data_IF_210488407888
#
_entry.id   IF_210488407888
#
_cell.length_a   1.000
_cell.length_b   1.000
_cell.length_c   1.000
_cell.angle_alpha   90.00
_cell.angle_beta   90.00
_cell.angle_gamma   90.00
#
_symmetry.space_group_name_H-M   'P 1'
#
loop_
_entity.id
_entity.type
_entity.pdbx_description
1 polymer ?
2 non-polymer ?
3 water ?
#
# COMPACT_ATOMS: atom_id res chain seq x y z
N UNK A 5 -15.76 -2.90 23.91
CA UNK A 5 -15.66 -4.05 22.98
C UNK A 5 -14.81 -3.66 21.78
N UNK A 6 -14.01 -4.66 21.35
CA UNK A 6 -13.08 -4.57 20.24
C UNK A 6 -13.79 -4.75 18.91
N UNK A 7 -13.27 -4.06 17.87
CA UNK A 7 -13.75 -4.18 16.49
C UNK A 7 -13.28 -5.48 15.86
N UNK A 8 -12.35 -6.16 16.53
CA UNK A 8 -11.72 -7.36 16.02
C UNK A 8 -12.78 -8.45 15.80
N UNK A 9 -12.60 -9.21 14.71
CA UNK A 9 -13.53 -10.22 14.25
C UNK A 9 -12.78 -11.54 14.28
N UNK A 10 -13.18 -12.43 15.16
CA UNK A 10 -12.32 -13.55 15.50
C UNK A 10 -12.08 -14.44 14.30
N UNK A 11 -13.09 -14.59 13.45
CA UNK A 11 -12.98 -15.50 12.33
C UNK A 11 -11.87 -14.99 11.41
N UNK A 12 -11.85 -13.67 11.20
CA UNK A 12 -10.93 -13.05 10.26
C UNK A 12 -9.53 -13.06 10.86
N UNK A 13 -9.48 -12.87 12.19
CA UNK A 13 -8.26 -12.79 12.95
C UNK A 13 -7.58 -14.15 12.94
N UNK A 14 -8.42 -15.19 12.95
CA UNK A 14 -7.95 -16.57 12.90
C UNK A 14 -7.45 -16.90 11.51
N UNK A 15 -8.21 -16.43 10.52
CA UNK A 15 -7.86 -16.65 9.13
C UNK A 15 -6.50 -16.02 8.81
N UNK A 16 -6.34 -14.74 9.19
CA UNK A 16 -5.11 -13.99 8.97
C UNK A 16 -3.91 -14.69 9.62
N UNK A 17 -4.15 -15.21 10.83
CA UNK A 17 -3.11 -15.83 11.63
C UNK A 17 -2.65 -17.09 10.91
N UNK A 18 -3.60 -17.93 10.52
CA UNK A 18 -3.27 -19.16 9.83
C UNK A 18 -2.49 -18.86 8.57
N UNK A 19 -2.97 -17.91 7.78
CA UNK A 19 -2.42 -17.65 6.47
C UNK A 19 -1.05 -16.97 6.55
N UNK A 20 -0.90 -15.96 7.43
CA UNK A 20 0.42 -15.38 7.67
C UNK A 20 1.45 -16.45 8.02
N UNK A 21 1.11 -17.33 8.98
CA UNK A 21 2.05 -18.31 9.50
C UNK A 21 2.43 -19.32 8.42
N UNK A 22 1.48 -19.74 7.58
CA UNK A 22 1.83 -20.66 6.50
C UNK A 22 2.84 -20.03 5.57
N UNK A 23 2.73 -18.71 5.36
CA UNK A 23 3.57 -18.03 4.38
C UNK A 23 4.96 -17.76 4.94
N UNK A 24 5.00 -17.25 6.17
CA UNK A 24 6.26 -16.97 6.84
C UNK A 24 7.04 -18.27 7.00
N UNK A 25 6.34 -19.39 7.18
CA UNK A 25 7.03 -20.66 7.22
C UNK A 25 7.50 -21.08 5.81
N UNK A 26 6.56 -21.13 4.85
CA UNK A 26 6.88 -21.60 3.52
C UNK A 26 8.10 -20.88 2.97
N UNK A 27 8.13 -19.55 3.12
CA UNK A 27 9.15 -18.72 2.50
C UNK A 27 10.37 -18.56 3.42
N UNK A 28 10.39 -19.27 4.56
CA UNK A 28 11.49 -19.20 5.52
C UNK A 28 11.85 -17.72 5.72
N UNK A 29 10.84 -16.95 6.11
CA UNK A 29 10.99 -15.52 6.32
C UNK A 29 11.22 -15.24 7.80
N UNK A 30 11.80 -14.07 8.07
CA UNK A 30 12.17 -13.69 9.40
C UNK A 30 10.95 -13.23 10.19
N UNK A 31 10.07 -12.41 9.58
CA UNK A 31 8.88 -11.92 10.29
C UNK A 31 7.76 -11.54 9.30
N UNK A 32 6.57 -11.27 9.85
CA UNK A 32 5.41 -10.95 9.03
C UNK A 32 4.27 -10.31 9.83
N UNK A 33 3.40 -9.59 9.12
CA UNK A 33 2.30 -8.86 9.69
C UNK A 33 1.11 -8.94 8.71
N UNK A 34 -0.12 -8.89 9.22
CA UNK A 34 -1.27 -8.68 8.37
C UNK A 34 -2.20 -7.74 9.10
N UNK A 35 -2.77 -6.76 8.40
CA UNK A 35 -3.78 -5.87 8.93
C UNK A 35 -5.02 -5.90 8.03
N UNK A 36 -6.21 -5.94 8.63
CA UNK A 36 -7.45 -5.79 7.89
C UNK A 36 -8.23 -4.66 8.55
N UNK A 37 -8.56 -3.66 7.74
CA UNK A 37 -9.48 -2.63 8.18
C UNK A 37 -10.82 -2.77 7.47
N UNK A 38 -11.85 -2.32 8.19
CA UNK A 38 -13.04 -1.79 7.56
C UNK A 38 -12.64 -0.57 6.72
N UNK A 39 -12.90 -0.66 5.41
CA UNK A 39 -12.58 0.35 4.43
C UNK A 39 -13.41 1.63 4.60
N UNK A 40 -14.57 1.53 5.29
CA UNK A 40 -15.47 2.67 5.40
C UNK A 40 -15.51 3.25 6.81
N UNK A 41 -14.81 2.67 7.79
CA UNK A 41 -14.88 3.15 9.17
C UNK A 41 -13.50 3.24 9.84
N UNK A 42 -12.49 2.50 9.34
CA UNK A 42 -11.15 2.51 9.91
C UNK A 42 -11.05 1.56 11.11
N UNK A 43 -12.10 0.77 11.35
CA UNK A 43 -12.05 -0.18 12.45
C UNK A 43 -11.08 -1.28 12.04
N UNK A 44 -10.34 -1.79 13.03
CA UNK A 44 -9.41 -2.88 12.82
C UNK A 44 -10.15 -4.17 13.01
N UNK A 45 -10.35 -4.91 11.93
CA UNK A 45 -11.05 -6.18 11.97
C UNK A 45 -10.05 -7.29 12.27
N UNK A 46 -8.78 -7.05 11.93
CA UNK A 46 -7.74 -8.01 12.25
C UNK A 46 -6.38 -7.35 12.19
N UNK A 47 -5.48 -7.88 13.00
CA UNK A 47 -4.17 -7.32 13.18
C UNK A 47 -3.37 -8.43 13.80
N UNK A 48 -2.32 -8.85 13.11
CA UNK A 48 -1.64 -10.08 13.48
C UNK A 48 -0.18 -10.01 13.05
N UNK A 49 0.67 -10.62 13.88
CA UNK A 49 2.11 -10.56 13.73
C UNK A 49 2.71 -11.93 14.00
N UNK A 50 3.91 -12.17 13.49
CA UNK A 50 4.72 -13.28 13.97
C UNK A 50 5.10 -12.99 15.42
N UNK A 51 5.48 -14.03 16.20
CA UNK A 51 5.47 -13.87 17.65
C UNK A 51 6.60 -12.89 17.99
N UNK A 52 6.38 -12.02 18.99
CA UNK A 52 7.27 -10.90 19.25
C UNK A 52 6.42 -9.64 19.43
N UNK A 53 7.04 -8.46 19.32
CA UNK A 53 6.28 -7.23 19.49
C UNK A 53 5.28 -7.05 18.34
N UNK A 54 4.35 -6.08 18.56
CA UNK A 54 3.36 -5.69 17.58
C UNK A 54 4.02 -4.82 16.50
N UNK A 55 4.76 -5.48 15.59
CA UNK A 55 5.43 -4.85 14.46
C UNK A 55 4.51 -3.94 13.64
N UNK A 56 3.27 -4.39 13.40
CA UNK A 56 2.27 -3.62 12.65
C UNK A 56 2.15 -2.19 13.15
N UNK A 57 2.46 -1.89 14.42
CA UNK A 57 2.34 -0.50 14.85
C UNK A 57 3.64 0.07 15.35
N UNK A 58 4.56 -0.77 15.84
CA UNK A 58 5.80 -0.30 16.45
C UNK A 58 6.89 -0.08 15.41
N UNK A 59 6.94 -0.89 14.34
CA UNK A 59 8.03 -0.87 13.36
C UNK A 59 7.66 -0.01 12.14
N UNK A 60 8.67 0.61 11.54
CA UNK A 60 8.47 1.47 10.38
C UNK A 60 9.22 0.86 9.20
N UNK A 61 8.60 0.93 8.03
CA UNK A 61 9.21 0.46 6.79
C UNK A 61 9.17 1.57 5.75
N UNK A 62 9.94 1.37 4.69
CA UNK A 62 9.81 2.14 3.48
C UNK A 62 8.72 1.48 2.62
N UNK A 63 7.62 2.20 2.30
CA UNK A 63 6.50 1.60 1.57
C UNK A 63 6.88 1.06 0.18
N UNK A 64 7.80 1.75 -0.50
CA UNK A 64 8.20 1.38 -1.85
C UNK A 64 7.04 1.61 -2.81
N UNK A 65 6.72 0.58 -3.57
CA UNK A 65 5.82 0.70 -4.70
C UNK A 65 4.39 0.92 -4.23
N UNK A 66 4.15 0.61 -2.96
CA UNK A 66 2.84 0.77 -2.36
C UNK A 66 2.47 2.24 -2.15
N UNK A 67 3.45 3.15 -2.34
CA UNK A 67 3.29 4.59 -2.22
C UNK A 67 2.82 5.21 -3.54
N UNK A 68 3.06 4.48 -4.63
CA UNK A 68 2.82 4.98 -5.97
C UNK A 68 1.37 5.40 -6.23
N UNK A 69 0.34 4.66 -5.76
CA UNK A 69 -1.02 5.07 -6.02
C UNK A 69 -1.35 6.47 -5.51
N UNK A 70 -0.70 6.93 -4.43
CA UNK A 70 -0.91 8.27 -3.88
C UNK A 70 -0.33 9.35 -4.78
N UNK A 71 0.89 9.12 -5.28
CA UNK A 71 1.51 10.09 -6.16
C UNK A 71 0.61 10.32 -7.38
N UNK A 72 0.07 9.22 -7.92
CA UNK A 72 -0.89 9.26 -9.01
C UNK A 72 -2.18 9.96 -8.56
N UNK A 73 -2.60 9.69 -7.32
CA UNK A 73 -3.80 10.27 -6.79
C UNK A 73 -3.65 11.78 -6.76
N UNK A 74 -2.45 12.23 -6.45
CA UNK A 74 -2.20 13.65 -6.21
C UNK A 74 -2.18 14.39 -7.54
N UNK A 75 -1.44 13.80 -8.48
CA UNK A 75 -1.39 14.26 -9.85
C UNK A 75 -2.78 14.41 -10.46
N UNK A 76 -3.60 13.36 -10.43
CA UNK A 76 -4.96 13.49 -10.97
C UNK A 76 -5.78 14.51 -10.18
N UNK A 77 -5.55 14.63 -8.87
CA UNK A 77 -6.44 15.43 -8.08
C UNK A 77 -6.22 16.90 -8.47
N UNK A 78 -5.00 17.20 -8.90
CA UNK A 78 -4.53 18.54 -9.17
C UNK A 78 -5.22 19.12 -10.41
N UNK A 79 -5.68 18.25 -11.32
CA UNK A 79 -6.29 18.67 -12.58
C UNK A 79 -5.26 18.75 -13.71
N UNK A 80 -3.98 18.51 -13.41
CA UNK A 80 -2.91 18.76 -14.35
C UNK A 80 -2.59 17.52 -15.16
N UNK A 81 -3.18 16.39 -14.75
CA UNK A 81 -2.88 15.12 -15.38
C UNK A 81 -4.20 14.38 -15.48
N UNK A 82 -4.40 13.73 -16.60
CA UNK A 82 -5.53 12.85 -16.80
C UNK A 82 -4.95 11.45 -16.93
N UNK A 83 -5.72 10.45 -16.53
CA UNK A 83 -5.33 9.05 -16.62
C UNK A 83 -4.79 8.64 -17.99
N UNK A 84 -5.26 9.28 -19.08
CA UNK A 84 -4.90 8.82 -20.43
C UNK A 84 -3.55 9.38 -20.88
N UNK A 85 -2.89 10.20 -20.06
CA UNK A 85 -1.69 10.92 -20.46
C UNK A 85 -0.50 9.97 -20.52
N UNK A 86 0.34 10.16 -21.54
CA UNK A 86 1.49 9.31 -21.82
C UNK A 86 2.75 9.99 -21.32
N UNK A 87 3.70 9.19 -20.83
CA UNK A 87 4.94 9.69 -20.29
C UNK A 87 6.11 8.91 -20.88
N UNK A 88 7.22 9.61 -21.12
CA UNK A 88 8.46 8.96 -21.48
C UNK A 88 8.97 8.30 -20.19
N UNK A 89 9.17 6.97 -20.22
CA UNK A 89 9.48 6.20 -19.02
C UNK A 89 10.87 5.57 -19.13
N UNK A 90 11.71 6.12 -20.00
CA UNK A 90 13.07 5.64 -20.13
C UNK A 90 13.90 6.17 -18.97
N UNK A 91 15.00 5.46 -18.63
CA UNK A 91 15.92 5.90 -17.57
C UNK A 91 16.30 7.36 -17.79
N UNK A 92 16.52 8.11 -16.72
CA UNK A 92 16.96 9.48 -16.89
C UNK A 92 17.73 9.91 -15.64
N UNK A 93 18.24 11.13 -15.71
CA UNK A 93 19.26 11.62 -14.79
C UNK A 93 18.69 12.76 -13.95
N UNK A 94 18.89 12.67 -12.64
CA UNK A 94 18.70 13.84 -11.80
C UNK A 94 20.07 14.22 -11.26
N UNK A 95 20.65 15.21 -11.96
CA UNK A 95 22.05 15.57 -11.92
C UNK A 95 22.90 14.31 -12.07
N UNK A 96 23.45 13.94 -10.92
CA UNK A 96 24.46 12.90 -10.81
C UNK A 96 23.81 11.51 -10.71
N UNK A 97 22.47 11.42 -10.57
CA UNK A 97 21.78 10.17 -10.26
C UNK A 97 20.88 9.75 -11.41
N UNK A 98 20.47 8.47 -11.36
CA UNK A 98 19.74 7.82 -12.45
C UNK A 98 18.45 7.19 -11.90
N UNK A 99 17.30 7.61 -12.45
CA UNK A 99 16.04 6.94 -12.16
C UNK A 99 15.72 5.95 -13.26
N UNK A 100 15.39 4.71 -12.89
CA UNK A 100 15.14 3.65 -13.87
C UNK A 100 14.29 2.52 -13.28
N UNK A 101 13.61 1.80 -14.17
CA UNK A 101 12.84 0.63 -13.79
C UNK A 101 13.68 -0.62 -14.01
N UNK A 102 13.25 -1.68 -13.33
CA UNK A 102 13.67 -3.05 -13.58
C UNK A 102 13.41 -3.46 -15.05
N UNK A 103 12.15 -3.44 -15.52
CA UNK A 103 11.86 -3.65 -16.93
C UNK A 103 11.51 -2.31 -17.58
N UNK A 104 12.14 -2.03 -18.73
CA UNK A 104 12.09 -0.71 -19.35
C UNK A 104 10.96 -0.66 -20.39
N UNK A 105 10.07 0.31 -20.19
CA UNK A 105 9.06 0.62 -21.18
C UNK A 105 9.39 2.00 -21.74
N UNK A 106 9.47 2.19 -23.08
CA UNK A 106 9.64 3.52 -23.67
C UNK A 106 8.62 4.56 -23.20
N UNK A 107 7.35 4.20 -23.23
CA UNK A 107 6.32 5.11 -22.73
C UNK A 107 5.22 4.32 -22.02
N UNK A 108 4.62 4.94 -21.01
CA UNK A 108 3.44 4.40 -20.34
C UNK A 108 2.43 5.52 -20.16
N UNK A 109 1.14 5.18 -20.18
CA UNK A 109 0.16 6.13 -19.65
C UNK A 109 0.03 5.86 -18.14
N UNK A 110 -0.85 6.63 -17.47
CA UNK A 110 -0.92 6.63 -16.02
C UNK A 110 -1.30 5.21 -15.57
N UNK A 111 -2.22 4.57 -16.30
CA UNK A 111 -2.66 3.22 -15.99
C UNK A 111 -1.48 2.25 -16.10
N UNK A 112 -0.60 2.42 -17.11
CA UNK A 112 0.61 1.61 -17.26
C UNK A 112 1.60 1.78 -16.10
N UNK A 113 1.79 3.02 -15.64
CA UNK A 113 2.63 3.31 -14.49
C UNK A 113 2.12 2.53 -13.26
N UNK A 114 0.80 2.59 -13.03
CA UNK A 114 0.18 1.83 -11.94
C UNK A 114 0.39 0.34 -12.17
N UNK A 115 -0.07 -0.14 -13.35
CA UNK A 115 -0.06 -1.55 -13.73
C UNK A 115 1.34 -2.15 -13.63
N UNK A 116 2.31 -1.49 -14.26
CA UNK A 116 3.69 -1.99 -14.37
C UNK A 116 4.56 -1.47 -13.24
N UNK A 117 4.02 -0.56 -12.40
CA UNK A 117 4.74 -0.10 -11.22
C UNK A 117 6.06 0.56 -11.62
N UNK A 118 6.01 1.59 -12.49
CA UNK A 118 7.16 2.35 -13.00
C UNK A 118 7.59 3.52 -12.10
N UNK A 119 8.85 3.44 -11.58
CA UNK A 119 9.53 4.47 -10.81
C UNK A 119 9.68 5.74 -11.66
N UNK A 120 10.11 5.53 -12.90
CA UNK A 120 10.33 6.67 -13.78
C UNK A 120 9.05 7.49 -13.92
N UNK A 121 7.97 6.80 -14.28
CA UNK A 121 6.69 7.45 -14.52
C UNK A 121 6.24 8.20 -13.28
N UNK A 122 6.31 7.52 -12.14
CA UNK A 122 5.86 8.05 -10.87
C UNK A 122 6.60 9.33 -10.49
N UNK A 123 7.91 9.37 -10.84
CA UNK A 123 8.81 10.46 -10.45
C UNK A 123 8.60 11.67 -11.35
N UNK A 124 8.10 11.43 -12.57
CA UNK A 124 7.73 12.49 -13.50
C UNK A 124 6.45 13.17 -13.05
N UNK A 125 5.51 12.35 -12.54
CA UNK A 125 4.26 12.86 -12.00
C UNK A 125 4.55 13.76 -10.80
N UNK A 126 5.45 13.28 -9.94
CA UNK A 126 5.87 14.01 -8.76
C UNK A 126 6.59 15.28 -9.17
N UNK A 127 7.43 15.15 -10.20
CA UNK A 127 8.33 16.21 -10.61
C UNK A 127 7.50 17.45 -11.00
N UNK A 128 6.19 17.28 -11.20
CA UNK A 128 5.34 18.38 -11.61
C UNK A 128 4.92 19.24 -10.44
N UNK A 129 5.33 18.91 -9.20
CA UNK A 129 4.93 19.62 -8.00
C UNK A 129 6.16 20.00 -7.18
N UNK A 130 5.97 20.95 -6.27
CA UNK A 130 7.00 21.47 -5.40
C UNK A 130 7.34 20.44 -4.31
N UNK A 131 8.55 20.53 -3.71
CA UNK A 131 8.82 19.88 -2.43
C UNK A 131 7.70 20.06 -1.41
N UNK A 132 7.21 21.28 -1.22
CA UNK A 132 6.22 21.58 -0.21
C UNK A 132 4.87 20.91 -0.50
N UNK A 133 4.37 21.06 -1.72
CA UNK A 133 3.13 20.38 -2.10
C UNK A 133 3.19 18.87 -1.88
N UNK A 134 4.34 18.22 -2.15
CA UNK A 134 4.42 16.78 -1.91
C UNK A 134 4.56 16.44 -0.42
N UNK A 135 5.38 17.20 0.33
CA UNK A 135 5.41 16.97 1.77
C UNK A 135 4.03 17.19 2.41
N UNK A 136 3.32 18.27 2.08
CA UNK A 136 2.01 18.52 2.65
C UNK A 136 1.06 17.35 2.40
N UNK A 137 1.16 16.76 1.19
CA UNK A 137 0.34 15.66 0.76
C UNK A 137 0.66 14.42 1.56
N UNK A 138 1.96 14.04 1.59
CA UNK A 138 2.33 12.85 2.35
C UNK A 138 1.87 13.03 3.79
N UNK A 139 2.01 14.26 4.32
CA UNK A 139 1.64 14.62 5.69
C UNK A 139 0.14 14.40 5.94
N UNK A 140 -0.71 14.72 4.94
CA UNK A 140 -2.15 14.60 5.05
C UNK A 140 -2.63 13.15 4.95
N UNK A 141 -1.81 12.22 4.43
CA UNK A 141 -2.08 10.79 4.44
C UNK A 141 -1.70 10.18 5.80
N UNK A 142 -0.90 10.95 6.58
CA UNK A 142 -0.54 10.53 7.92
C UNK A 142 0.93 10.12 8.09
N UNK A 143 1.74 10.24 7.04
CA UNK A 143 3.15 9.92 7.16
C UNK A 143 3.77 10.92 8.14
N UNK A 144 4.40 10.39 9.19
CA UNK A 144 5.18 11.18 10.13
C UNK A 144 4.30 11.71 11.27
N UNK A 145 3.00 11.31 11.25
CA UNK A 145 1.99 11.78 12.17
C UNK A 145 1.53 10.62 13.06
N UNK A 146 1.28 10.93 14.34
CA UNK A 146 0.77 9.92 15.26
C UNK A 146 -0.73 9.69 15.02
N UNK A 147 -1.11 8.40 15.00
CA UNK A 147 -2.48 7.94 14.77
C UNK A 147 -3.32 8.06 16.05
N UNK A 148 -2.67 7.95 17.22
CA UNK A 148 -3.37 7.98 18.51
C UNK A 148 -4.34 6.79 18.59
N UNK A 149 -3.89 5.61 18.11
CA UNK A 149 -4.70 4.40 18.10
C UNK A 149 -4.83 3.85 19.52
N UNK A 150 -3.90 4.26 20.40
CA UNK A 150 -3.86 3.72 21.75
C UNK A 150 -2.98 2.49 21.87
N UNK A 151 -2.43 1.97 20.78
CA UNK A 151 -1.47 0.87 20.93
C UNK A 151 -0.19 1.38 21.61
N UNK A 152 0.36 0.62 22.58
CA UNK A 152 1.68 0.95 23.14
C UNK A 152 2.81 0.82 22.11
N UNK A 153 3.70 1.82 22.06
CA UNK A 153 4.88 1.82 21.19
C UNK A 153 4.61 2.32 19.77
N UNK A 154 3.46 2.97 19.54
CA UNK A 154 3.03 3.36 18.21
C UNK A 154 4.04 4.35 17.61
N UNK A 155 4.68 3.93 16.52
CA UNK A 155 5.57 4.80 15.79
C UNK A 155 4.73 5.75 14.94
N UNK A 156 5.26 6.95 14.68
CA UNK A 156 4.65 7.95 13.82
C UNK A 156 5.28 7.90 12.43
N UNK A 157 6.36 7.12 12.31
CA UNK A 157 7.18 7.04 11.12
C UNK A 157 8.00 8.31 10.90
N UNK A 158 8.36 8.54 9.64
CA UNK A 158 9.45 9.45 9.29
C UNK A 158 9.08 10.23 8.03
N UNK A 159 8.96 11.54 8.18
CA UNK A 159 8.79 12.43 7.04
C UNK A 159 9.72 13.64 7.25
N UNK A 160 10.94 13.56 6.66
CA UNK A 160 11.88 14.66 6.60
C UNK A 160 11.25 15.88 5.95
N UNK A 161 11.58 17.05 6.50
CA UNK A 161 11.05 18.32 6.05
C UNK A 161 11.45 18.61 4.61
N UNK A 162 10.52 19.15 3.83
CA UNK A 162 10.76 19.47 2.43
C UNK A 162 11.87 20.50 2.29
N UNK A 163 12.04 21.32 3.35
CA UNK A 163 12.98 22.42 3.37
C UNK A 163 14.40 21.94 3.11
N UNK A 164 14.66 20.63 3.19
CA UNK A 164 16.01 20.12 3.01
C UNK A 164 16.03 18.92 2.07
N UNK A 165 15.20 18.94 1.03
CA UNK A 165 15.18 17.89 0.03
C UNK A 165 16.00 18.27 -1.20
N UNK A 166 16.92 17.37 -1.61
CA UNK A 166 17.46 17.43 -2.96
C UNK A 166 16.34 17.03 -3.92
N UNK A 167 16.54 17.33 -5.20
CA UNK A 167 15.60 16.92 -6.22
C UNK A 167 15.52 15.39 -6.32
N UNK A 168 16.64 14.68 -6.03
CA UNK A 168 16.66 13.22 -6.13
C UNK A 168 15.77 12.65 -5.04
N UNK A 169 15.62 13.38 -3.93
CA UNK A 169 14.91 12.89 -2.78
C UNK A 169 13.41 13.04 -3.00
N UNK A 170 13.00 14.11 -3.68
CA UNK A 170 11.60 14.25 -4.06
C UNK A 170 11.24 13.02 -4.89
N UNK A 171 12.16 12.61 -5.79
CA UNK A 171 11.87 11.54 -6.72
C UNK A 171 11.76 10.21 -5.96
N UNK A 172 12.82 9.84 -5.24
CA UNK A 172 12.85 8.55 -4.55
C UNK A 172 11.72 8.48 -3.53
N UNK A 173 11.29 9.62 -2.98
CA UNK A 173 10.15 9.60 -2.06
C UNK A 173 8.84 9.33 -2.79
N UNK A 174 8.72 9.73 -4.05
CA UNK A 174 7.46 9.58 -4.75
C UNK A 174 7.19 8.11 -5.02
N UNK A 175 8.25 7.30 -5.05
CA UNK A 175 8.12 5.87 -5.28
C UNK A 175 8.63 5.10 -4.07
N UNK A 176 8.65 5.78 -2.91
CA UNK A 176 8.46 5.15 -1.61
C UNK A 176 9.71 4.95 -0.75
N UNK A 177 10.84 5.62 -1.07
CA UNK A 177 12.05 5.52 -0.28
C UNK A 177 12.36 6.89 0.34
N UNK A 178 12.89 6.92 1.56
CA UNK A 178 13.28 8.16 2.21
C UNK A 178 12.34 8.55 3.33
N UNK A 179 11.13 8.00 3.26
CA UNK A 179 10.08 8.18 4.25
C UNK A 179 9.64 6.79 4.72
N UNK A 180 9.05 6.75 5.92
CA UNK A 180 8.76 5.49 6.61
C UNK A 180 7.43 5.58 7.30
N UNK A 181 6.71 4.45 7.33
CA UNK A 181 5.52 4.28 8.15
C UNK A 181 5.32 2.82 8.52
N UNK A 182 4.43 2.60 9.50
CA UNK A 182 4.02 1.28 9.95
C UNK A 182 3.05 0.71 8.92
N UNK A 183 2.93 -0.61 8.94
CA UNK A 183 1.94 -1.21 8.06
C UNK A 183 0.54 -0.67 8.36
N UNK A 184 0.24 -0.31 9.62
CA UNK A 184 -1.08 0.18 10.00
C UNK A 184 -1.31 1.62 9.48
N UNK A 185 -0.26 2.49 9.56
CA UNK A 185 -0.33 3.80 8.95
C UNK A 185 -0.58 3.67 7.44
N UNK A 186 0.08 2.68 6.81
CA UNK A 186 -0.05 2.47 5.39
C UNK A 186 -1.47 2.01 5.04
N UNK A 187 -2.01 1.05 5.80
CA UNK A 187 -3.38 0.62 5.57
C UNK A 187 -4.35 1.80 5.80
N UNK A 188 -4.14 2.54 6.88
CA UNK A 188 -4.92 3.71 7.19
C UNK A 188 -4.92 4.69 6.02
N UNK A 189 -3.72 4.96 5.51
CA UNK A 189 -3.56 5.83 4.35
C UNK A 189 -4.50 5.44 3.18
N UNK A 190 -4.60 4.13 2.90
CA UNK A 190 -5.49 3.62 1.86
C UNK A 190 -6.98 3.93 2.12
N UNK A 191 -7.34 4.46 3.30
CA UNK A 191 -8.73 4.85 3.53
C UNK A 191 -9.09 6.07 2.68
N UNK A 192 -8.09 6.80 2.26
CA UNK A 192 -8.27 7.90 1.32
C UNK A 192 -8.82 7.39 -0.01
N UNK A 193 -8.29 6.26 -0.48
CA UNK A 193 -8.79 5.64 -1.68
C UNK A 193 -10.15 5.00 -1.43
N UNK A 194 -10.33 4.26 -0.34
CA UNK A 194 -11.58 3.52 -0.19
C UNK A 194 -12.73 4.37 0.36
N UNK A 195 -12.47 5.44 1.14
CA UNK A 195 -13.55 6.19 1.76
C UNK A 195 -13.72 7.53 1.04
N UNK A 196 -13.77 7.42 -0.29
CA UNK A 196 -14.10 8.54 -1.15
C UNK A 196 -13.25 9.78 -0.83
N UNK A 197 -11.94 9.57 -0.67
CA UNK A 197 -10.95 10.64 -0.62
C UNK A 197 -10.75 11.21 0.78
N UNK A 198 -11.35 10.59 1.81
CA UNK A 198 -11.21 11.06 3.19
C UNK A 198 -10.42 10.06 4.03
N UNK A 199 -9.50 10.63 4.83
CA UNK A 199 -8.65 9.83 5.68
C UNK A 199 -9.37 9.54 6.99
N UNK A 200 -9.55 8.25 7.28
CA UNK A 200 -10.20 7.84 8.50
C UNK A 200 -9.20 7.67 9.65
N UNK A 201 -9.66 7.88 10.92
CA UNK A 201 -8.87 7.46 12.09
C UNK A 201 -8.96 5.94 12.19
N UNK A 202 -7.93 5.29 12.73
CA UNK A 202 -8.04 3.87 12.99
C UNK A 202 -8.42 3.61 14.44
N UNK A 203 -9.05 2.46 14.67
CA UNK A 203 -9.56 2.12 15.99
C UNK A 203 -9.53 0.59 16.19
N UNK A 204 -9.08 0.16 17.38
CA UNK A 204 -9.28 -1.21 17.84
C UNK A 204 -10.64 -1.39 18.54
N UNK A 205 -11.46 -0.34 18.66
CA UNK A 205 -12.73 -0.36 19.40
C UNK A 205 -13.89 -0.26 18.41
N UNK A 206 -15.04 -0.91 18.66
CA UNK A 206 -16.22 -0.68 17.83
C UNK A 206 -16.62 0.78 17.96
N UNK A 207 -16.93 1.45 16.86
CA UNK A 207 -17.36 2.82 16.96
C UNK A 207 -18.88 2.82 17.09
N UNK A 208 -19.39 3.55 18.10
CA UNK A 208 -20.82 3.78 18.24
C UNK A 208 -21.26 4.72 17.11
N UNK A 209 -20.59 5.86 17.02
CA UNK A 209 -20.76 6.76 15.89
C UNK A 209 -19.88 6.30 14.72
N UNK A 210 -20.43 6.32 13.49
CA UNK A 210 -19.61 6.18 12.28
C UNK A 210 -18.62 7.36 12.17
N UNK A 211 -17.29 7.07 12.11
CA UNK A 211 -16.28 8.11 12.20
C UNK A 211 -16.18 8.95 10.93
N UNK A 212 -15.90 10.25 11.13
CA UNK A 212 -15.65 11.23 10.07
C UNK A 212 -14.19 11.15 9.64
N UNK A 213 -13.91 11.58 8.41
CA UNK A 213 -12.56 11.58 7.88
C UNK A 213 -12.15 12.98 7.42
N UNK A 214 -10.85 13.25 7.36
CA UNK A 214 -10.36 14.50 6.82
C UNK A 214 -10.20 14.32 5.30
N UNK A 215 -10.83 15.20 4.52
CA UNK A 215 -10.73 15.24 3.07
C UNK A 215 -9.30 15.56 2.63
N UNK A 216 -8.77 14.76 1.66
CA UNK A 216 -7.42 14.91 1.10
C UNK A 216 -7.44 15.05 -0.43
N UNK A 217 -8.29 14.26 -1.11
CA UNK A 217 -8.49 14.34 -2.55
C UNK A 217 -10.00 14.29 -2.75
N UNK A 218 -10.47 14.64 -3.95
CA UNK A 218 -11.88 14.53 -4.23
C UNK A 218 -12.30 13.06 -4.41
N UNK A 219 -13.58 12.80 -4.15
CA UNK A 219 -14.21 11.51 -4.37
C UNK A 219 -13.98 10.96 -5.78
N UNK A 220 -14.20 11.78 -6.81
CA UNK A 220 -14.03 11.35 -8.18
C UNK A 220 -12.61 10.86 -8.44
N UNK A 221 -11.61 11.45 -7.76
CA UNK A 221 -10.23 10.99 -7.91
C UNK A 221 -10.02 9.61 -7.27
N UNK A 222 -10.49 9.48 -6.03
CA UNK A 222 -10.41 8.19 -5.37
C UNK A 222 -11.03 7.16 -6.32
N UNK A 223 -12.17 7.54 -6.93
CA UNK A 223 -12.96 6.59 -7.69
C UNK A 223 -12.11 6.08 -8.87
N UNK A 224 -11.47 7.04 -9.53
CA UNK A 224 -10.65 6.78 -10.70
C UNK A 224 -9.43 5.93 -10.36
N UNK A 225 -8.80 6.22 -9.23
CA UNK A 225 -7.60 5.50 -8.83
C UNK A 225 -7.93 4.04 -8.50
N UNK A 226 -9.05 3.85 -7.79
CA UNK A 226 -9.52 2.49 -7.55
C UNK A 226 -9.67 1.74 -8.88
N UNK A 227 -10.23 2.41 -9.91
CA UNK A 227 -10.40 1.77 -11.19
C UNK A 227 -9.04 1.37 -11.75
N UNK A 228 -8.07 2.30 -11.68
CA UNK A 228 -6.72 2.06 -12.19
C UNK A 228 -6.04 0.91 -11.45
N UNK A 229 -6.34 0.75 -10.15
CA UNK A 229 -5.60 -0.20 -9.36
C UNK A 229 -6.04 -1.64 -9.64
N UNK A 230 -7.25 -1.78 -10.20
CA UNK A 230 -7.73 -3.07 -10.65
C UNK A 230 -6.78 -3.66 -11.70
N UNK A 231 -6.14 -2.77 -12.49
CA UNK A 231 -5.16 -3.21 -13.48
C UNK A 231 -4.05 -4.06 -12.85
N UNK A 232 -3.81 -3.91 -11.55
CA UNK A 232 -2.65 -4.53 -10.92
C UNK A 232 -2.90 -6.02 -10.81
N UNK A 233 -4.18 -6.39 -10.65
CA UNK A 233 -4.55 -7.76 -10.36
C UNK A 233 -5.05 -8.47 -11.61
N UNK A 234 -5.17 -7.74 -12.73
CA UNK A 234 -5.59 -8.29 -14.01
C UNK A 234 -4.35 -8.63 -14.82
N UNK A 235 -4.54 -9.37 -15.91
CA UNK A 235 -3.41 -9.85 -16.69
C UNK A 235 -2.63 -8.67 -17.24
N UNK A 236 -1.31 -8.68 -17.05
CA UNK A 236 -0.45 -7.55 -17.42
C UNK A 236 0.15 -6.78 -16.24
N UNK A 237 -0.43 -6.97 -15.04
CA UNK A 237 -0.01 -6.26 -13.85
C UNK A 237 0.86 -7.11 -12.94
N UNK A 238 1.50 -6.43 -11.99
CA UNK A 238 2.42 -7.00 -11.00
C UNK A 238 1.69 -7.93 -10.03
N UNK A 239 0.37 -7.76 -9.86
CA UNK A 239 -0.32 -8.27 -8.67
C UNK A 239 -1.42 -9.30 -8.94
N UNK A 240 -1.25 -10.12 -9.99
CA UNK A 240 -2.27 -11.09 -10.38
C UNK A 240 -2.38 -12.21 -9.34
N UNK A 241 -1.33 -12.43 -8.56
CA UNK A 241 -1.40 -13.45 -7.50
C UNK A 241 -2.50 -13.12 -6.48
N UNK A 242 -2.90 -11.84 -6.42
CA UNK A 242 -3.86 -11.39 -5.43
C UNK A 242 -5.29 -11.29 -5.97
N UNK A 243 -5.55 -11.76 -7.20
CA UNK A 243 -6.91 -11.71 -7.70
C UNK A 243 -7.82 -12.68 -6.90
N UNK A 244 -9.07 -12.29 -6.65
CA UNK A 244 -10.00 -13.11 -5.90
C UNK A 244 -11.17 -13.45 -6.81
N UNK A 245 -11.58 -14.71 -6.81
CA UNK A 245 -12.64 -15.16 -7.68
C UNK A 245 -13.93 -14.46 -7.26
N UNK A 246 -14.67 -13.92 -8.22
CA UNK A 246 -15.98 -13.35 -7.92
C UNK A 246 -15.96 -11.84 -7.67
N UNK A 247 -14.77 -11.22 -7.78
CA UNK A 247 -14.60 -9.80 -7.45
C UNK A 247 -13.52 -9.11 -8.31
N UNK A 248 -13.66 -7.78 -8.38
CA UNK A 248 -12.57 -6.91 -8.77
C UNK A 248 -11.82 -6.45 -7.52
N UNK A 249 -10.51 -6.55 -7.59
CA UNK A 249 -9.62 -6.18 -6.51
C UNK A 249 -8.64 -5.09 -6.95
N UNK A 250 -8.64 -3.97 -6.19
CA UNK A 250 -7.64 -2.93 -6.31
C UNK A 250 -6.47 -3.26 -5.39
N UNK A 251 -5.26 -3.39 -5.93
CA UNK A 251 -4.13 -3.74 -5.11
C UNK A 251 -2.88 -3.08 -5.66
N UNK A 252 -1.84 -3.01 -4.83
CA UNK A 252 -0.54 -2.54 -5.26
C UNK A 252 0.46 -3.46 -4.60
N UNK A 253 1.36 -4.02 -5.41
CA UNK A 253 2.52 -4.75 -4.92
C UNK A 253 3.64 -3.80 -4.47
N UNK A 254 4.51 -4.30 -3.58
CA UNK A 254 5.79 -3.64 -3.32
C UNK A 254 6.90 -4.62 -2.97
N UNK A 255 7.99 -4.51 -3.72
CA UNK A 255 9.21 -5.26 -3.48
C UNK A 255 10.34 -4.25 -3.22
N UNK A 256 10.88 -4.23 -2.00
CA UNK A 256 11.87 -3.23 -1.62
C UNK A 256 13.15 -3.90 -1.12
N UNK A 257 14.31 -3.40 -1.55
CA UNK A 257 15.57 -3.71 -0.88
C UNK A 257 15.53 -3.11 0.52
N UNK A 258 16.23 -3.77 1.47
CA UNK A 258 16.19 -3.44 2.89
C UNK A 258 17.20 -2.35 3.25
N UNK A 259 16.68 -1.25 3.83
CA UNK A 259 17.42 -0.26 4.59
C UNK A 259 17.73 -0.80 5.99
N UNK A 260 19.03 -1.03 6.24
CA UNK A 260 19.54 -1.54 7.52
C UNK A 260 20.37 -0.44 8.20
N UNK A 261 19.67 0.47 8.93
CA UNK A 261 20.17 1.71 9.53
C UNK A 261 21.29 2.34 8.69
N UNK A 262 20.93 2.98 7.56
CA UNK A 262 21.90 3.66 6.71
C UNK A 262 22.00 3.10 5.29
N UNK A 263 22.49 1.85 5.14
CA UNK A 263 22.88 1.30 3.85
C UNK A 263 21.78 0.43 3.25
N UNK A 264 21.61 0.46 1.92
CA UNK A 264 20.77 -0.50 1.21
C UNK A 264 21.60 -1.74 0.87
N UNK A 265 21.12 -2.90 1.34
CA UNK A 265 21.71 -4.17 0.95
C UNK A 265 20.71 -4.88 0.04
N UNK A 266 21.24 -5.44 -1.07
CA UNK A 266 20.45 -5.76 -2.26
C UNK A 266 20.10 -7.25 -2.37
N UNK A 267 20.62 -8.10 -1.48
CA UNK A 267 20.20 -9.50 -1.44
C UNK A 267 19.14 -9.69 -0.35
N UNK A 268 18.70 -8.58 0.28
CA UNK A 268 17.64 -8.58 1.28
C UNK A 268 16.49 -7.68 0.87
N UNK A 269 15.26 -8.20 1.05
CA UNK A 269 14.03 -7.59 0.57
C UNK A 269 12.93 -7.59 1.64
N UNK A 270 11.88 -6.78 1.41
CA UNK A 270 10.65 -6.73 2.20
C UNK A 270 9.49 -6.78 1.20
N UNK A 271 8.62 -7.79 1.30
CA UNK A 271 7.52 -7.91 0.36
C UNK A 271 6.22 -7.42 1.02
N UNK A 272 5.51 -6.50 0.36
CA UNK A 272 4.26 -5.98 0.88
C UNK A 272 3.21 -6.06 -0.22
N UNK A 273 1.99 -6.35 0.20
CA UNK A 273 0.90 -6.44 -0.74
C UNK A 273 -0.31 -5.83 -0.04
N UNK A 274 -0.90 -4.82 -0.66
CA UNK A 274 -2.01 -4.17 -0.01
C UNK A 274 -3.10 -3.90 -1.02
N UNK A 275 -4.36 -4.06 -0.63
CA UNK A 275 -5.44 -3.81 -1.56
C UNK A 275 -6.82 -3.84 -0.91
N UNK A 276 -7.86 -3.67 -1.75
CA UNK A 276 -9.22 -3.56 -1.29
C UNK A 276 -10.18 -4.15 -2.32
N UNK A 277 -11.40 -4.35 -1.85
CA UNK A 277 -12.42 -5.03 -2.62
C UNK A 277 -13.71 -4.92 -1.83
N UNK A 278 -14.88 -5.02 -2.47
CA UNK A 278 -15.00 -4.94 -3.94
C UNK A 278 -14.45 -3.61 -4.43
N UNK A 279 -13.75 -3.62 -5.56
CA UNK A 279 -12.97 -2.48 -6.02
C UNK A 279 -13.84 -1.23 -6.18
N UNK A 280 -15.04 -1.38 -6.77
CA UNK A 280 -15.93 -0.24 -6.99
C UNK A 280 -16.55 0.25 -5.68
N UNK A 281 -16.97 -0.65 -4.78
CA UNK A 281 -17.63 -0.29 -3.54
C UNK A 281 -16.97 -1.03 -2.38
N UNK A 282 -15.78 -0.59 -1.95
CA UNK A 282 -14.96 -1.43 -1.07
C UNK A 282 -15.42 -1.59 0.38
N UNK A 283 -15.20 -2.80 0.92
CA UNK A 283 -15.59 -3.12 2.28
C UNK A 283 -14.35 -3.25 3.17
N UNK A 284 -13.25 -3.80 2.62
CA UNK A 284 -12.09 -4.07 3.43
C UNK A 284 -10.81 -3.73 2.69
N UNK A 285 -9.85 -3.25 3.48
CA UNK A 285 -8.44 -3.24 3.11
C UNK A 285 -7.73 -4.42 3.76
N UNK A 286 -6.88 -5.08 2.98
CA UNK A 286 -5.94 -6.06 3.49
C UNK A 286 -4.52 -5.61 3.18
N UNK A 287 -3.68 -5.48 4.20
CA UNK A 287 -2.28 -5.17 4.03
C UNK A 287 -1.46 -6.33 4.58
N UNK A 288 -0.51 -6.80 3.79
CA UNK A 288 0.35 -7.89 4.22
C UNK A 288 1.79 -7.45 4.02
N UNK A 289 2.64 -7.70 5.01
CA UNK A 289 4.04 -7.46 4.82
C UNK A 289 4.81 -8.68 5.30
N UNK A 290 5.76 -9.13 4.49
CA UNK A 290 6.67 -10.20 4.88
C UNK A 290 8.12 -9.74 4.78
N UNK A 291 8.86 -9.92 5.88
CA UNK A 291 10.20 -9.38 6.03
C UNK A 291 11.20 -10.49 5.73
N UNK A 292 12.10 -10.25 4.75
CA UNK A 292 13.25 -11.10 4.43
C UNK A 292 12.87 -12.56 4.19
N UNK A 293 12.16 -12.86 3.10
CA UNK A 293 11.98 -14.25 2.65
C UNK A 293 13.27 -14.78 2.03
N UNK A 294 13.67 -15.99 2.43
CA UNK A 294 14.89 -16.61 1.93
C UNK A 294 14.57 -17.63 0.83
N UNK A 295 13.47 -18.39 0.97
CA UNK A 295 13.15 -19.51 0.10
C UNK A 295 12.03 -19.15 -0.88
N UNK A 296 12.24 -19.53 -2.16
CA UNK A 296 11.20 -19.50 -3.20
C UNK A 296 10.97 -18.07 -3.73
N UNK A 297 12.05 -17.28 -3.93
CA UNK A 297 11.97 -15.93 -4.50
C UNK A 297 11.48 -14.87 -3.51
N UNK A 298 11.35 -13.61 -3.96
CA UNK A 298 11.22 -12.46 -3.07
C UNK A 298 10.24 -11.37 -3.54
N UNK A 299 9.82 -11.44 -4.82
CA UNK A 299 8.78 -10.59 -5.39
C UNK A 299 7.50 -10.63 -4.54
N UNK A 300 6.88 -9.47 -4.31
CA UNK A 300 5.69 -9.41 -3.49
C UNK A 300 4.55 -10.22 -4.11
N UNK A 301 4.49 -10.29 -5.45
CA UNK A 301 3.53 -11.15 -6.12
C UNK A 301 3.51 -12.60 -5.60
N UNK A 302 4.69 -13.26 -5.59
CA UNK A 302 4.81 -14.65 -5.20
C UNK A 302 4.67 -14.81 -3.67
N UNK A 303 5.29 -13.90 -2.91
CA UNK A 303 5.41 -14.06 -1.47
C UNK A 303 4.11 -13.62 -0.77
N UNK A 304 3.66 -12.39 -1.01
CA UNK A 304 2.53 -11.84 -0.27
C UNK A 304 1.21 -11.95 -1.03
N UNK A 305 1.25 -12.07 -2.35
CA UNK A 305 0.05 -12.27 -3.15
C UNK A 305 -0.87 -13.35 -2.60
N UNK A 306 -0.44 -14.62 -2.43
CA UNK A 306 -1.34 -15.70 -2.00
C UNK A 306 -2.02 -15.44 -0.66
N UNK A 307 -1.28 -14.82 0.27
CA UNK A 307 -1.84 -14.57 1.58
C UNK A 307 -2.88 -13.47 1.47
N UNK A 308 -2.60 -12.41 0.70
CA UNK A 308 -3.60 -11.39 0.44
C UNK A 308 -4.86 -12.08 -0.08
N UNK A 309 -4.67 -12.98 -1.06
CA UNK A 309 -5.76 -13.60 -1.79
C UNK A 309 -6.69 -14.29 -0.82
N UNK A 310 -6.10 -15.13 0.03
CA UNK A 310 -6.87 -16.03 0.87
C UNK A 310 -7.63 -15.18 1.87
N UNK A 311 -6.96 -14.17 2.40
CA UNK A 311 -7.47 -13.40 3.52
C UNK A 311 -8.60 -12.49 3.00
N UNK A 312 -8.38 -11.87 1.85
CA UNK A 312 -9.41 -11.04 1.23
C UNK A 312 -10.63 -11.91 0.89
N UNK A 313 -10.39 -13.05 0.22
CA UNK A 313 -11.49 -13.91 -0.21
C UNK A 313 -12.30 -14.36 1.00
N UNK A 314 -11.57 -14.82 2.02
CA UNK A 314 -12.19 -15.30 3.24
C UNK A 314 -12.90 -14.19 4.01
N UNK A 315 -12.44 -12.95 3.88
CA UNK A 315 -12.95 -11.80 4.64
C UNK A 315 -14.29 -11.36 4.08
N UNK A 316 -14.41 -11.35 2.75
CA UNK A 316 -15.63 -11.00 2.07
C UNK A 316 -16.67 -12.13 2.22
N UNK A 317 -16.22 -13.38 2.25
CA UNK A 317 -17.11 -14.48 2.61
C UNK A 317 -17.68 -14.26 4.03
N UNK A 318 -16.81 -14.08 5.02
CA UNK A 318 -17.22 -13.89 6.41
C UNK A 318 -18.15 -12.70 6.62
N UNK A 319 -17.94 -11.57 5.95
CA UNK A 319 -18.79 -10.41 6.16
C UNK A 319 -20.07 -10.52 5.33
N UNK A 320 -20.11 -11.53 4.43
CA UNK A 320 -21.31 -11.83 3.63
C UNK A 320 -21.48 -10.85 2.46
N UNK A 321 -20.37 -10.43 1.89
CA UNK A 321 -20.40 -9.60 0.69
C UNK A 321 -20.59 -10.57 -0.46
N UNK A 322 -21.54 -10.24 -1.33
CA UNK A 322 -21.88 -11.09 -2.46
C UNK A 322 -20.84 -10.84 -3.55
N UNK A 323 -20.37 -11.91 -4.25
CA UNK A 323 -19.59 -11.75 -5.47
C UNK A 323 -20.27 -10.84 -6.49
N UNK A 324 -19.47 -9.97 -7.11
CA UNK A 324 -19.99 -9.03 -8.09
C UNK A 324 -20.01 -9.69 -9.46
N UNK A 325 -19.34 -10.85 -9.63
CA UNK A 325 -19.29 -11.52 -10.92
C UNK A 325 -19.15 -13.03 -10.71
N UNK A 326 -19.59 -13.85 -11.67
CA UNK A 326 -19.64 -15.30 -11.46
C UNK A 326 -18.24 -15.87 -11.19
N UNK A 327 -18.23 -16.87 -10.30
CA UNK A 327 -17.05 -17.64 -9.95
C UNK A 327 -16.62 -18.54 -11.12
N UNK A 328 -15.33 -18.52 -11.49
CA UNK A 328 -14.78 -19.36 -12.54
C UNK A 328 -14.84 -20.85 -12.17
#
# INVERSE_FOLDING_TARGET
GSGGALSLDQRIQTLAYEELNKAVEYHQAKAGTVVVLDARTGEILALVNTPGRNRAVTDMIEPGSAMKPFTIAKALDSGKVDATDTFNTLPYKIGSATVQDTHVYPTLDVRGIMQKSSNVGTSKLSAMFTPKEMYDFYHDLGVGVRMHSGFPGETAGLLRSWRRWQKIEQATMSFGYGLQLSLLQLARAYTVLTHDGELLPVSFEKQAVAPKGKRVIKASTAKKVRELMVSVTEAGGTGTAGAVDGFDVGAKTGTARKLVNGRYVDYKHVATFIGFAPAKNPRVIVAVTIDEPTANGYYSGVVTGPVFKQVMGGSLNILGVSPTKPLTNV
#
